data_IF_198696084626
#
_entry.id   IF_198696084626
#
_cell.length_a   1.000
_cell.length_b   1.000
_cell.length_c   1.000
_cell.angle_alpha   90.00
_cell.angle_beta   90.00
_cell.angle_gamma   90.00
#
_symmetry.space_group_name_H-M   'P 1'
#
loop_
_entity.id
_entity.type
_entity.pdbx_description
1 polymer ?
#
# COMPACT_ATOMS: atom_id res chain seq x y z
N UNK A 1 2.97 -2.11 9.37
CA UNK A 1 2.42 -3.81 10.32
C UNK A 1 3.32 -5.40 10.11
N UNK A 2 3.29 -6.00 11.10
CA UNK A 2 4.28 -6.95 11.43
C UNK A 2 2.99 -7.74 11.57
N UNK A 3 3.51 -9.60 10.74
CA UNK A 3 3.20 -10.85 10.82
C UNK A 3 3.81 -11.35 11.68
N UNK A 4 2.76 -12.85 12.09
CA UNK A 4 3.29 -13.86 13.03
C UNK A 4 4.96 -14.58 12.08
N UNK A 5 4.63 -14.72 10.80
CA UNK A 5 5.22 -15.43 10.01
C UNK A 5 6.05 -14.66 9.08
N UNK A 6 7.15 -14.57 8.06
CA UNK A 6 7.31 -14.22 6.83
C UNK A 6 6.38 -14.04 5.95
N UNK A 7 6.42 -13.20 5.04
CA UNK A 7 5.21 -12.89 4.30
C UNK A 7 5.33 -13.61 3.44
N UNK A 8 4.38 -13.98 3.17
CA UNK A 8 4.04 -15.15 1.50
C UNK A 8 3.80 -14.30 0.30
N UNK A 9 5.11 -14.15 -0.31
CA UNK A 9 5.12 -13.29 -1.53
C UNK A 9 4.47 -13.71 -2.41
N UNK A 10 3.67 -15.01 -3.09
CA UNK A 10 3.24 -15.54 -3.79
C UNK A 10 1.80 -14.67 -3.56
N UNK A 11 1.21 -15.40 -2.40
CA UNK A 11 -0.13 -15.54 -1.85
C UNK A 11 -0.59 -13.71 -2.06
N UNK A 12 0.54 -12.93 -1.66
CA UNK A 12 0.66 -11.10 -1.31
C UNK A 12 0.51 -11.19 -2.96
N UNK A 13 1.32 -11.12 -4.26
CA UNK A 13 1.30 -10.82 -5.03
C UNK A 13 0.09 -11.21 -5.93
N UNK A 14 -0.59 -12.65 -5.70
CA UNK A 14 -2.07 -13.26 -6.06
C UNK A 14 -2.90 -11.90 -6.33
N UNK A 15 -3.43 -11.64 -4.91
CA UNK A 15 -4.39 -11.09 -4.01
C UNK A 15 -3.95 -9.12 -5.07
N UNK A 16 -2.75 -9.12 -5.11
CA UNK A 16 -2.73 -7.41 -5.70
C UNK A 16 -2.94 -7.79 -6.88
N UNK A 17 -2.56 -8.44 -7.81
CA UNK A 17 -2.79 -8.53 -9.15
C UNK A 17 -4.19 -8.57 -9.12
N UNK A 18 -4.89 -9.49 -8.43
CA UNK A 18 -6.36 -9.02 -8.24
C UNK A 18 -7.26 -7.76 -7.96
N UNK A 19 -6.88 -6.91 -7.59
CA UNK A 19 -7.00 -5.78 -7.51
C UNK A 19 -6.60 -4.77 -8.17
N UNK A 20 -5.78 -5.63 -9.42
CA UNK A 20 -5.46 -3.99 -10.17
C UNK A 20 -4.03 -3.55 -9.71
N UNK A 21 -3.55 -4.18 -9.12
CA UNK A 21 -2.08 -3.97 -8.69
C UNK A 21 -1.25 -4.34 -10.11
N UNK A 22 0.45 -3.53 -9.87
CA UNK A 22 1.36 -4.30 -10.88
C UNK A 22 2.50 -5.02 -9.41
N UNK A 23 3.18 -5.79 -9.47
CA UNK A 23 3.91 -6.23 -9.41
C UNK A 23 5.46 -5.81 -9.37
N UNK A 24 6.42 -5.15 -8.57
CA UNK A 24 7.88 -5.06 -8.80
C UNK A 24 8.72 -6.15 -8.39
N UNK A 25 9.31 -7.16 -8.54
CA UNK A 25 10.28 -8.00 -8.48
C UNK A 25 11.63 -7.62 -8.43
N UNK A 26 11.84 -6.53 -8.91
CA UNK A 26 13.30 -5.94 -9.02
C UNK A 26 14.37 -6.30 -8.08
N UNK A 27 15.79 -5.40 -8.03
CA UNK A 27 16.86 -6.05 -7.31
C UNK A 27 16.31 -5.93 -5.48
N UNK A 28 15.13 -5.17 -5.22
CA UNK A 28 14.39 -5.48 -3.93
C UNK A 28 13.36 -6.21 -3.28
N UNK A 29 13.19 -6.65 -2.14
CA UNK A 29 11.61 -7.31 -1.14
C UNK A 29 10.17 -6.87 -2.43
N UNK A 30 9.55 -7.47 -2.57
CA UNK A 30 8.38 -7.28 -2.92
C UNK A 30 7.95 -6.14 -3.07
N UNK A 31 7.77 -4.86 -4.12
CA UNK A 31 6.57 -4.14 -3.96
C UNK A 31 5.42 -3.67 -5.09
N UNK A 32 4.09 -3.76 -4.72
CA UNK A 32 3.11 -3.56 -5.04
C UNK A 32 2.98 -2.11 -5.55
N UNK A 33 2.86 -2.14 -6.60
CA UNK A 33 2.42 -0.67 -7.12
C UNK A 33 1.27 -0.27 -8.00
N UNK A 34 0.48 0.91 -7.72
CA UNK A 34 -0.73 1.57 -8.71
C UNK A 34 -0.68 2.78 -9.30
N UNK A 35 -0.94 2.65 -10.76
CA UNK A 35 0.19 3.58 -11.75
C UNK A 35 1.71 3.96 -11.58
N UNK A 36 2.14 2.96 -11.35
CA UNK A 36 3.54 3.15 -10.87
C UNK A 36 4.03 3.85 -9.53
N UNK A 37 3.25 3.80 -8.70
CA UNK A 37 3.57 4.59 -7.47
C UNK A 37 3.31 2.95 -6.09
N UNK A 38 4.70 3.04 -5.50
CA UNK A 38 4.34 2.01 -4.51
C UNK A 38 3.65 2.01 -3.37
N UNK A 39 2.28 1.48 -3.17
CA UNK A 39 1.23 1.18 -2.69
C UNK A 39 1.77 0.54 -0.76
N UNK A 40 2.33 -0.50 -1.35
CA UNK A 40 2.14 -1.40 -0.23
C UNK A 40 4.01 -1.78 -0.54
N UNK A 41 5.11 -2.53 0.08
CA UNK A 41 6.40 -3.60 -0.11
C UNK A 41 6.48 -4.06 1.43
N UNK A 42 6.69 -5.12 0.81
CA UNK A 42 7.32 -6.05 1.89
C UNK A 42 8.94 -5.92 2.33
N UNK A 43 9.15 -5.84 4.07
CA UNK A 43 10.10 -5.17 4.71
C UNK A 43 11.51 -5.98 4.13
N UNK A 44 12.69 -5.52 4.16
CA UNK A 44 13.91 -6.05 4.02
C UNK A 44 14.39 -6.03 5.32
N UNK A 45 15.70 -6.96 5.08
CA UNK A 45 16.35 -7.17 6.45
C UNK A 45 17.06 -6.30 7.28
N UNK A 46 17.01 -4.98 6.49
CA UNK A 46 17.36 -4.08 8.11
C UNK A 46 15.82 -2.89 8.37
N UNK A 47 15.02 -3.23 7.57
CA UNK A 47 13.68 -3.07 8.14
C UNK A 47 13.44 -3.44 9.50
N UNK A 48 12.64 -2.86 10.43
CA UNK A 48 11.78 -3.49 11.83
C UNK A 48 10.88 -4.32 11.24
N UNK A 49 11.61 -5.63 11.67
CA UNK A 49 10.24 -6.69 11.58
C UNK A 49 10.60 -7.64 10.54
N UNK A 50 11.47 -7.14 9.24
CA UNK A 50 11.98 -7.62 8.37
C UNK A 50 11.10 -8.09 7.27
N UNK A 51 11.28 -9.78 6.83
CA UNK A 51 10.47 -9.65 6.04
C UNK A 51 8.81 -10.71 6.92
N UNK A 52 8.89 -10.19 7.66
CA UNK A 52 7.12 -10.11 8.55
C UNK A 52 6.94 -9.10 8.72
N UNK A 53 7.32 -7.83 7.47
CA UNK A 53 6.62 -6.49 7.93
C UNK A 53 5.53 -6.06 6.54
N UNK A 54 4.94 -5.25 6.42
CA UNK A 54 4.88 -5.09 4.84
C UNK A 54 4.34 -3.55 5.72
N UNK A 55 4.83 -2.71 4.90
CA UNK A 55 4.95 -1.22 4.55
C UNK A 55 3.74 -0.57 4.05
N UNK A 56 3.07 0.23 4.26
CA UNK A 56 2.07 1.07 3.47
C UNK A 56 1.97 2.17 3.29
N UNK A 57 1.92 2.88 2.38
CA UNK A 57 2.15 4.05 1.52
C UNK A 57 0.09 4.72 1.60
N UNK A 58 -0.15 5.01 2.82
CA UNK A 58 -1.16 5.78 2.71
C UNK A 58 -1.11 7.24 2.12
N UNK A 59 -2.09 7.49 2.05
CA UNK A 59 -2.21 9.04 1.66
C UNK A 59 -2.53 9.77 2.90
N UNK A 60 -2.01 10.61 3.71
CA UNK A 60 -2.33 11.72 5.00
C UNK A 60 -3.57 12.71 4.14
N UNK A 61 -4.70 13.22 5.14
CA UNK A 61 -5.43 13.70 4.94
C UNK A 61 -5.55 15.12 4.63
N UNK A 62 -4.69 15.72 5.01
CA UNK A 62 -3.71 17.15 5.17
C UNK A 62 -2.48 17.48 4.69
N UNK A 63 -2.30 17.92 3.50
CA UNK A 63 -1.23 18.98 2.68
C UNK A 63 -0.31 18.81 3.18
N UNK A 64 -0.37 19.74 4.36
CA UNK A 64 0.94 20.45 5.68
C UNK A 64 1.83 18.81 6.23
N UNK A 65 1.13 17.86 6.23
CA UNK A 65 1.63 16.56 6.85
C UNK A 65 2.64 15.72 5.55
N UNK A 66 1.74 16.21 4.02
CA UNK A 66 2.14 15.41 2.94
C UNK A 66 4.07 15.41 2.53
N UNK A 67 4.77 14.41 2.86
CA UNK A 67 5.91 14.43 1.82
C UNK A 67 5.83 14.49 0.50
N UNK A 68 7.20 14.83 0.03
CA UNK A 68 7.06 14.95 -1.48
C UNK A 68 6.43 14.12 -1.88
N UNK A 69 6.78 12.42 -1.92
CA UNK A 69 5.90 11.17 -2.72
C UNK A 69 5.13 11.13 -2.09
N UNK A 70 4.24 11.78 -0.85
CA UNK A 70 3.06 11.63 -0.59
C UNK A 70 1.82 12.75 -1.77
N UNK A 71 2.66 14.20 -2.34
CA UNK A 71 2.08 14.42 -2.92
C UNK A 71 2.22 14.15 -4.45
N UNK A 72 3.23 13.86 -4.84
CA UNK A 72 3.66 12.99 -6.39
C UNK A 72 2.38 11.82 -6.20
N UNK A 73 2.06 11.23 -5.45
CA UNK A 73 1.61 9.72 -5.51
C UNK A 73 -0.44 10.38 -5.26
N UNK A 74 -0.31 11.61 -4.89
CA UNK A 74 -1.76 12.01 -4.51
C UNK A 74 -2.32 12.53 -6.08
N UNK A 75 -1.19 12.84 -6.70
CA UNK A 75 -1.38 14.07 -8.19
C UNK A 75 -1.41 12.82 -9.33
N UNK A 76 -1.12 11.78 -9.47
CA UNK A 76 -1.06 11.28 -10.09
C UNK A 76 -2.80 9.99 -10.42
N UNK A 77 -2.69 10.27 -8.63
CA UNK A 77 -4.59 9.51 -8.84
C UNK A 77 -5.35 10.68 -8.44
N UNK A 78 -5.03 12.25 -9.11
CA UNK A 78 -6.16 12.82 -8.71
C UNK A 78 -6.78 13.50 -7.70
N UNK A 79 -5.97 12.88 -6.31
CA UNK A 79 -6.59 13.40 -4.82
C UNK A 79 -5.54 14.53 -4.56
N UNK A 80 -4.93 15.17 -5.38
CA UNK A 80 -4.39 16.27 -4.92
C UNK A 80 -4.92 16.91 -5.69
N UNK A 81 -5.45 18.17 -5.85
CA UNK A 81 -5.37 19.40 -7.29
C UNK A 81 -4.30 19.90 -7.13
N UNK A 82 -3.01 20.24 -8.00
CA UNK A 82 -2.06 20.45 -7.42
C UNK A 82 -2.07 22.54 -7.86
N UNK A 83 -3.27 22.77 -9.00
CA UNK A 83 -3.12 24.19 -9.03
C UNK A 83 -4.39 24.94 -7.76
N UNK A 84 -5.40 23.85 -6.77
CA UNK A 84 -6.14 24.81 -5.77
C UNK A 84 -5.56 24.51 -4.86
N UNK A 85 -4.84 22.95 -4.60
CA UNK A 85 -4.14 22.61 -3.23
C UNK A 85 -5.34 21.98 -3.16
N UNK A 86 -6.38 21.56 -3.35
CA UNK A 86 -7.39 20.83 -2.19
C UNK A 86 -7.60 19.34 -2.70
N UNK A 87 -7.71 19.01 -1.78
CA UNK A 87 -7.91 17.42 -1.59
C UNK A 87 -9.06 16.79 -1.55
N UNK A 88 -9.42 15.73 -3.15
CA UNK A 88 -10.68 15.29 -2.99
C UNK A 88 -10.77 13.85 -1.97
N UNK A 89 -11.63 14.30 -1.35
CA UNK A 89 -11.63 13.07 0.16
C UNK A 89 -12.45 11.99 -0.19
N UNK A 90 -13.46 12.04 -1.14
CA UNK A 90 -13.60 10.46 -1.95
C UNK A 90 -12.60 9.67 -2.60
N UNK A 91 -11.83 10.26 -3.59
CA UNK A 91 -10.64 9.61 -4.11
C UNK A 91 -9.57 9.51 -2.82
N UNK A 92 -9.33 9.92 -1.29
CA UNK A 92 -8.07 9.89 -1.16
C UNK A 92 -8.77 8.54 0.12
N UNK A 93 -10.26 8.46 0.41
CA UNK A 93 -10.64 7.63 0.96
C UNK A 93 -10.49 6.15 0.14
N UNK A 94 -11.03 6.37 -1.05
CA UNK A 94 -11.47 5.16 -1.77
C UNK A 94 -9.85 4.44 -2.03
N UNK A 95 -8.78 5.27 -2.54
CA UNK A 95 -7.51 4.71 -2.26
C UNK A 95 -6.99 4.29 -1.24
N UNK A 96 -7.03 4.83 0.05
CA UNK A 96 -6.52 4.41 1.04
C UNK A 96 -7.27 3.00 1.62
N UNK A 97 -8.63 2.87 1.05
CA UNK A 97 -9.29 1.53 1.56
C UNK A 97 -9.04 0.51 0.25
N UNK A 98 -8.55 1.02 -0.47
CA UNK A 98 -8.34 -0.06 -1.00
C UNK A 98 -6.80 -0.90 -1.01
N UNK A 99 -6.08 -0.08 -0.74
CA UNK A 99 -4.90 -1.09 0.05
C UNK A 99 -5.08 -1.06 1.34
N UNK A 100 -5.98 -0.88 2.23
CA UNK A 100 -6.26 -1.36 3.79
C UNK A 100 -7.09 -3.07 3.22
N UNK A 101 -7.75 -3.01 1.72
CA UNK A 101 -8.75 -4.31 1.53
C UNK A 101 -7.79 -5.19 0.93
N UNK A 102 -6.94 -4.76 0.33
CA UNK A 102 -6.15 -5.89 -0.12
C UNK A 102 -5.09 -6.37 0.81
N UNK A 103 -4.57 -6.09 2.19
CA UNK A 103 -3.97 -6.50 3.42
C UNK A 103 -4.82 -7.29 3.81
N UNK A 104 -6.06 -6.75 4.98
CA UNK A 104 -7.00 -7.66 4.90
C UNK A 104 -7.87 -9.01 4.53
N UNK A 105 -7.90 -9.10 3.29
CA UNK A 105 -7.70 -10.27 2.44
C UNK A 105 -6.13 -10.81 2.55
N UNK A 106 -5.38 -10.66 2.21
CA UNK A 106 -3.89 -11.25 2.59
C UNK A 106 -4.52 -11.86 4.18
N UNK A 107 -4.34 -11.09 5.08
CA UNK A 107 -4.60 -11.77 6.44
C UNK A 107 -5.80 -12.78 6.20
N UNK A 108 -7.07 -12.44 5.79
CA UNK A 108 -7.98 -13.30 5.66
C UNK A 108 -7.40 -15.09 5.31
N UNK A 109 -6.87 -14.67 4.16
CA UNK A 109 -6.26 -16.06 3.51
C UNK A 109 -5.29 -16.72 4.38
N UNK A 110 -4.31 -16.20 4.57
CA UNK A 110 -3.39 -16.39 5.57
C UNK A 110 -3.51 -17.37 6.75
N UNK A 111 -4.74 -16.59 7.79
CA UNK A 111 -4.54 -17.00 9.22
C UNK A 111 -6.23 -16.93 8.89
N UNK A 112 -7.22 -17.17 8.43
CA UNK A 112 -8.55 -17.41 8.66
C UNK A 112 -8.92 -15.68 9.03
N UNK A 113 -10.44 -15.31 8.64
CA UNK A 113 -10.88 -14.30 8.99
C UNK A 113 -10.59 -13.88 10.94
N UNK A 114 -10.25 -12.70 10.67
CA UNK A 114 -10.29 -12.05 12.03
C UNK A 114 -12.03 -12.13 12.46
N UNK A 115 -11.85 -12.99 14.03
CA UNK A 115 -12.44 -12.38 14.88
C UNK A 115 -13.07 -11.15 15.23
N UNK A 116 -13.76 -10.40 15.02
CA UNK A 116 -13.70 -8.99 15.56
C UNK A 116 -13.26 -9.13 17.45
#
# INVERSE_FOLDING_TARGET
>A
MTFKDKIDHNLLSSIALSEGYTIDYGSYKLRILDKGVIVARVGSKSDKGSERSVFLYLIPSSIEVMNLYDKCAASIHGILDEECGRIDLGKLVGYNLKILRMIDRYWAYRYGSRKP
#
